data_IF_776676852104
#
_entry.id   IF_776676852104
#
_cell.length_a   1.000
_cell.length_b   1.000
_cell.length_c   1.000
_cell.angle_alpha   90.00
_cell.angle_beta   90.00
_cell.angle_gamma   90.00
#
_symmetry.space_group_name_H-M   'P 1'
#
loop_
_entity.id
_entity.type
_entity.pdbx_description
1 polymer ?
#
# COMPACT_ATOMS: atom_id res chain seq x y z
N UNK A 1 34.22 11.38 4.81
CA UNK A 1 32.92 10.69 3.81
C UNK A 1 32.98 9.18 3.66
N UNK A 2 34.13 8.68 3.25
CA UNK A 2 34.86 7.07 3.37
C UNK A 2 34.98 7.09 4.64
N UNK A 3 36.49 7.76 5.20
CA UNK A 3 36.94 7.79 6.82
C UNK A 3 35.62 7.61 7.22
N UNK A 4 34.49 8.23 7.88
CA UNK A 4 33.40 8.80 8.59
C UNK A 4 32.83 7.49 8.44
N UNK A 5 32.51 6.65 7.23
CA UNK A 5 31.37 5.48 7.33
C UNK A 5 32.61 4.35 7.46
N UNK A 6 33.43 4.11 7.56
CA UNK A 6 34.47 3.30 8.31
C UNK A 6 34.47 3.13 9.50
N UNK A 7 34.66 4.73 10.17
CA UNK A 7 34.67 4.79 11.16
C UNK A 7 33.61 4.46 12.17
N UNK A 8 31.85 4.63 11.89
CA UNK A 8 31.05 4.53 12.37
C UNK A 8 30.57 2.81 11.84
N UNK A 9 31.04 2.35 11.15
CA UNK A 9 30.45 1.12 10.21
C UNK A 9 31.64 0.40 9.80
N UNK A 10 32.35 -0.01 10.93
CA UNK A 10 33.97 -0.98 10.59
C UNK A 10 33.79 -2.18 9.59
N UNK A 11 32.80 -2.68 10.09
CA UNK A 11 32.49 -4.21 9.23
C UNK A 11 31.59 -4.46 8.37
N UNK A 12 31.86 -3.26 7.33
CA UNK A 12 30.48 -2.91 6.25
C UNK A 12 31.05 -3.58 4.85
N UNK A 13 30.71 -4.47 4.79
CA UNK A 13 31.57 -4.99 3.76
C UNK A 13 31.71 -3.94 1.79
N UNK A 14 32.73 -4.21 1.45
CA UNK A 14 33.01 -2.88 0.55
C UNK A 14 31.78 -2.55 -0.54
N UNK A 15 31.30 -3.62 -0.60
CA UNK A 15 30.03 -3.82 -1.91
C UNK A 15 28.62 -3.05 -1.36
N UNK A 16 28.54 -3.06 -0.17
CA UNK A 16 27.35 -2.15 0.43
C UNK A 16 27.74 -0.76 1.19
N UNK A 17 29.05 -0.16 0.56
CA UNK A 17 29.33 1.02 1.09
C UNK A 17 28.52 2.17 0.26
N UNK A 18 28.51 1.92 -1.42
CA UNK A 18 27.90 3.11 -2.07
C UNK A 18 26.27 3.34 -1.38
N UNK A 19 25.45 1.74 -1.25
CA UNK A 19 23.85 1.59 -0.39
C UNK A 19 24.61 2.86 0.99
N UNK A 20 25.22 2.24 2.16
CA UNK A 20 25.07 3.21 2.74
C UNK A 20 25.46 4.40 2.83
N UNK A 21 26.43 5.07 2.17
CA UNK A 21 27.29 6.20 1.35
C UNK A 21 25.32 7.46 0.82
N UNK A 22 24.46 6.67 -0.18
CA UNK A 22 23.86 7.08 -0.49
C UNK A 22 22.40 7.22 0.43
N UNK A 23 22.38 6.44 1.35
CA UNK A 23 21.30 6.58 2.56
C UNK A 23 21.64 7.59 3.91
N UNK A 24 23.02 7.31 4.14
CA UNK A 24 23.60 8.79 4.65
C UNK A 24 23.48 10.37 4.43
N UNK A 25 23.98 10.34 3.04
CA UNK A 25 23.44 11.70 2.58
C UNK A 25 21.78 11.99 2.24
N UNK A 26 21.17 11.10 2.12
CA UNK A 26 19.76 11.40 1.56
C UNK A 26 19.40 11.39 3.34
N UNK A 27 19.51 11.07 4.61
CA UNK A 27 19.33 11.77 5.75
C UNK A 27 20.01 12.66 6.36
N UNK A 28 21.11 13.30 5.77
CA UNK A 28 21.66 14.85 6.11
C UNK A 28 20.83 15.47 4.76
N UNK A 29 20.73 15.54 3.55
CA UNK A 29 19.63 16.41 3.41
C UNK A 29 18.49 16.45 3.74
N UNK A 30 18.05 15.61 4.08
CA UNK A 30 16.25 15.20 4.67
C UNK A 30 16.21 15.44 6.36
N UNK A 31 17.20 16.11 6.93
CA UNK A 31 17.53 16.32 8.30
C UNK A 31 16.38 16.87 9.01
N UNK A 32 15.73 17.57 8.83
CA UNK A 32 14.80 18.70 9.19
C UNK A 32 13.28 17.85 9.26
N UNK A 33 13.46 17.08 8.38
CA UNK A 33 11.88 15.99 7.87
C UNK A 33 11.61 15.23 8.48
N UNK A 34 13.08 14.54 9.50
CA UNK A 34 12.95 13.26 10.64
C UNK A 34 12.95 13.85 11.37
N UNK A 35 13.47 15.14 11.52
CA UNK A 35 13.44 15.57 12.65
C UNK A 35 12.23 15.79 13.34
N UNK A 36 11.26 17.00 12.17
CA UNK A 36 9.63 16.67 12.36
C UNK A 36 8.65 15.79 12.36
N UNK A 37 9.66 14.60 11.94
CA UNK A 37 8.54 13.07 11.87
C UNK A 37 8.75 12.17 13.38
N UNK A 38 10.10 12.60 13.95
CA UNK A 38 10.60 12.17 15.41
C UNK A 38 9.57 13.21 16.09
N UNK A 39 9.42 14.20 16.36
CA UNK A 39 8.63 15.54 17.10
C UNK A 39 6.94 14.30 17.22
N UNK A 40 6.35 14.30 15.94
CA UNK A 40 5.27 13.77 15.92
C UNK A 40 4.90 12.71 16.46
N UNK A 41 6.21 11.91 16.98
CA UNK A 41 6.10 10.25 17.75
C UNK A 41 6.17 9.39 16.28
N UNK A 42 6.77 9.88 15.46
CA UNK A 42 7.33 8.99 13.86
C UNK A 42 8.40 8.24 14.18
N UNK A 43 9.55 8.73 15.06
CA UNK A 43 10.67 8.20 14.90
C UNK A 43 10.75 7.12 14.40
N UNK A 44 10.11 5.86 15.04
CA UNK A 44 10.42 3.95 14.49
C UNK A 44 10.04 3.52 12.95
N UNK A 45 9.27 5.01 12.48
CA UNK A 45 9.13 4.72 10.84
C UNK A 45 10.11 4.62 10.08
N UNK A 46 10.46 3.55 9.55
CA UNK A 46 11.58 3.57 8.46
C UNK A 46 11.38 4.31 7.14
N UNK A 47 10.07 4.80 7.31
CA UNK A 47 9.43 5.73 6.20
C UNK A 47 8.71 6.94 6.26
N UNK A 48 8.28 8.13 6.14
CA UNK A 48 7.36 9.13 6.64
C UNK A 48 6.68 9.50 5.75
N UNK A 49 5.35 9.67 5.28
CA UNK A 49 4.29 9.80 4.15
C UNK A 49 3.68 10.71 4.41
N UNK A 50 3.28 11.52 3.54
CA UNK A 50 2.96 12.23 3.14
C UNK A 50 1.68 12.48 3.83
N UNK A 51 0.82 13.51 4.67
CA UNK A 51 -0.61 13.54 5.20
C UNK A 51 -1.44 13.54 3.93
N UNK A 52 -2.49 12.52 4.12
CA UNK A 52 -3.63 12.53 2.58
C UNK A 52 -2.65 11.96 1.58
N UNK A 53 -2.10 11.35 1.99
CA UNK A 53 -1.76 10.08 0.32
C UNK A 53 -1.89 8.89 1.35
N UNK A 54 -3.44 8.59 1.15
CA UNK A 54 -4.37 6.95 1.65
C UNK A 54 -3.95 6.34 0.28
N UNK A 55 -3.23 5.29 0.02
CA UNK A 55 -2.78 4.59 -1.29
C UNK A 55 -3.96 3.51 -1.16
N UNK A 56 -4.51 3.10 -0.23
CA UNK A 56 -4.88 2.07 0.41
C UNK A 56 -6.48 2.62 0.95
N UNK A 57 -7.68 1.78 0.32
CA UNK A 57 -8.81 1.93 0.62
C UNK A 57 -9.39 1.75 2.24
N UNK A 58 -10.06 2.60 2.67
CA UNK A 58 -10.90 1.93 3.77
C UNK A 58 -11.25 0.59 3.89
N UNK A 59 -11.75 0.12 5.24
CA UNK A 59 -12.73 -0.70 5.49
C UNK A 59 -13.89 -1.22 4.67
N UNK A 60 -14.63 -0.06 4.88
CA UNK A 60 -16.05 0.29 4.12
C UNK A 60 -16.15 0.08 2.87
N UNK A 61 -15.14 1.08 1.97
CA UNK A 61 -14.73 0.98 0.86
C UNK A 61 -14.40 -0.28 -0.28
N UNK A 62 -13.57 -1.28 0.93
CA UNK A 62 -14.08 -2.45 0.31
C UNK A 62 -14.52 -3.32 0.15
N UNK A 63 -15.50 -3.02 1.75
CA UNK A 63 -16.63 -3.94 1.44
C UNK A 63 -17.67 -3.77 0.37
N UNK A 64 -18.15 -2.20 0.14
CA UNK A 64 -18.69 -1.94 -0.94
C UNK A 64 -18.41 -2.76 -2.41
N UNK A 65 -17.09 -3.41 -2.68
CA UNK A 65 -16.57 -3.75 -3.83
C UNK A 65 -16.84 -4.78 -3.62
N UNK A 66 -17.00 -5.97 -2.04
CA UNK A 66 -17.30 -7.47 -2.30
C UNK A 66 -19.10 -7.32 -2.35
N UNK A 67 -19.63 -6.18 -2.12
CA UNK A 67 -21.02 -6.51 -1.82
C UNK A 67 -21.71 -5.95 -3.47
N UNK A 68 -20.76 -5.35 -4.41
CA UNK A 68 -20.85 -5.40 -5.56
C UNK A 68 -20.63 -6.39 -6.71
N UNK A 69 -19.07 -7.31 -6.40
CA UNK A 69 -19.16 -8.44 -6.85
C UNK A 69 -20.40 -9.55 -6.86
N UNK A 70 -20.59 -9.51 -5.43
CA UNK A 70 -21.81 -10.27 -5.06
C UNK A 70 -23.04 -10.77 -5.66
N UNK A 71 -23.06 -9.20 -5.84
CA UNK A 71 -24.73 -9.07 -6.79
C UNK A 71 -24.69 -9.10 -8.17
N UNK A 72 -23.46 -9.07 -8.73
CA UNK A 72 -23.10 -9.22 -10.46
C UNK A 72 -23.23 -11.02 -10.25
N UNK A 73 -22.66 -11.37 -9.01
CA UNK A 73 -22.40 -13.13 -9.27
C UNK A 73 -23.99 -13.57 -9.07
N UNK A 74 -24.66 -12.84 -7.98
CA UNK A 74 -25.85 -13.73 -7.93
C UNK A 74 -26.77 -13.13 -9.47
N UNK A 75 -26.75 -12.19 -9.91
CA UNK A 75 -27.04 -12.37 -11.62
C UNK A 75 -26.68 -12.79 -12.70
N UNK A 76 -25.35 -13.83 -12.24
CA UNK A 76 -25.09 -14.83 -13.02
C UNK A 76 -23.95 -14.28 -14.11
N UNK A 77 -23.61 -12.52 -13.76
CA UNK A 77 -22.16 -12.11 -14.34
C UNK A 77 -21.15 -12.12 -13.88
N UNK A 78 -20.20 -12.89 -14.85
CA UNK A 78 -18.52 -12.48 -14.63
C UNK A 78 -18.05 -11.47 -13.95
N UNK A 79 -17.45 -11.31 -12.90
CA UNK A 79 -16.80 -9.84 -12.68
C UNK A 79 -15.69 -10.03 -13.29
N UNK A 80 -14.99 -9.34 -14.44
CA UNK A 80 -13.47 -9.59 -14.71
C UNK A 80 -12.76 -8.40 -13.89
N UNK A 81 -11.32 -8.57 -14.10
CA UNK A 81 -10.06 -7.79 -13.41
C UNK A 81 -10.24 -6.42 -13.81
N UNK A 82 -10.63 -6.37 -15.15
CA UNK A 82 -10.63 -4.73 -15.66
C UNK A 82 -11.89 -3.84 -14.71
N UNK A 83 -13.23 -4.57 -14.78
CA UNK A 83 -14.33 -4.12 -14.10
C UNK A 83 -13.88 -3.64 -12.19
N UNK A 84 -13.20 -4.67 -11.64
CA UNK A 84 -13.10 -4.42 -10.75
C UNK A 84 -12.33 -3.68 -10.30
N UNK A 85 -11.36 -3.50 -11.46
CA UNK A 85 -10.51 -2.13 -11.41
C UNK A 85 -11.13 -0.64 -11.46
N UNK A 86 -11.94 -0.79 -12.25
CA UNK A 86 -12.54 0.90 -13.18
C UNK A 86 -13.70 0.97 -11.34
N UNK A 87 -14.20 -0.30 -11.30
CA UNK A 87 -14.84 -0.11 -9.75
C UNK A 87 -14.06 0.62 -8.75
N UNK A 88 -13.45 -0.14 -8.05
CA UNK A 88 -12.33 0.06 -7.29
C UNK A 88 -11.87 1.62 -7.48
N UNK A 89 -11.62 2.12 -8.82
CA UNK A 89 -10.80 3.46 -9.18
C UNK A 89 -12.52 4.52 -8.54
N UNK A 90 -13.57 4.45 -8.76
CA UNK A 90 -14.68 4.92 -8.75
C UNK A 90 -14.77 5.73 -7.59
N UNK A 91 -14.69 4.16 -6.23
CA UNK A 91 -15.11 3.99 -5.07
C UNK A 91 -13.80 4.62 -4.49
N UNK A 92 -12.44 4.75 -4.66
CA UNK A 92 -11.42 5.51 -4.26
C UNK A 92 -11.58 7.00 -4.82
N UNK A 93 -11.98 7.58 -5.67
CA UNK A 93 -12.21 9.06 -6.02
C UNK A 93 -13.36 9.12 -5.12
N UNK A 94 -14.71 8.52 -4.43
CA UNK A 94 -15.75 8.84 -3.93
C UNK A 94 -15.17 9.31 -2.66
N UNK A 95 -14.43 8.16 -1.94
CA UNK A 95 -13.75 8.19 -0.65
C UNK A 95 -12.48 9.24 -0.65
N UNK A 96 -12.70 10.28 -1.92
CA UNK A 96 -11.51 11.21 -1.67
C UNK A 96 -10.05 10.92 -2.00
N UNK A 97 -9.64 9.36 -2.55
CA UNK A 97 -8.29 8.79 -2.75
C UNK A 97 -7.35 8.89 -4.52
N UNK A 98 -7.57 10.37 -4.43
CA UNK A 98 -6.70 10.82 -5.93
C UNK A 98 -5.61 10.22 -6.00
N UNK A 99 -4.47 9.34 -5.16
CA UNK A 99 -3.87 8.16 -5.47
C UNK A 99 -3.67 7.29 -5.82
N UNK A 100 -5.34 6.45 -5.84
CA UNK A 100 -5.15 5.03 -5.61
C UNK A 100 -5.10 4.74 -6.67
N UNK A 101 -4.25 3.62 -7.12
CA UNK A 101 -4.22 2.93 -8.34
C UNK A 101 -4.86 1.41 -9.00
N UNK A 102 -5.53 0.71 -7.56
CA UNK A 102 -5.86 -0.35 -8.35
C UNK A 102 -5.16 -1.22 -8.97
N UNK A 103 -3.83 -1.37 -8.76
CA UNK A 103 -2.65 -2.31 -9.23
C UNK A 103 -3.51 -3.69 -10.06
N UNK A 104 -2.37 -4.41 -10.82
CA UNK A 104 -2.78 -5.37 -11.05
C UNK A 104 -2.60 -6.61 -9.66
N UNK A 105 -1.61 -6.44 -8.89
CA UNK A 105 -1.61 -7.25 -7.86
C UNK A 105 -2.29 -6.74 -6.25
N UNK A 106 -3.04 -5.72 -6.89
CA UNK A 106 -4.04 -5.20 -5.21
C UNK A 106 -5.15 -5.94 -5.86
N UNK A 107 -5.67 -5.87 -7.48
CA UNK A 107 -6.82 -6.49 -7.99
C UNK A 107 -6.88 -8.05 -7.74
N UNK A 108 -5.54 -8.74 -7.90
CA UNK A 108 -5.34 -10.20 -7.72
C UNK A 108 -5.41 -10.44 -6.35
N UNK A 109 -4.66 -9.45 -5.25
CA UNK A 109 -4.96 -9.76 -3.67
C UNK A 109 -6.37 -9.48 -3.69
N UNK A 110 -7.41 -8.80 -3.93
CA UNK A 110 -8.76 -8.36 -3.66
C UNK A 110 -9.44 -9.86 -3.87
N UNK A 111 -9.02 -9.94 -5.20
CA UNK A 111 -9.97 -10.96 -6.04
C UNK A 111 -10.00 -12.25 -5.44
N UNK A 112 -8.60 -12.41 -4.43
CA UNK A 112 -8.28 -13.83 -3.71
C UNK A 112 -9.30 -13.75 -2.83
N UNK A 113 -9.19 -12.64 -2.26
CA UNK A 113 -10.32 -12.38 -0.44
C UNK A 113 -11.17 -13.00 -0.56
N UNK A 114 -11.83 -11.97 -2.25
CA UNK A 114 -13.37 -12.31 -2.85
C UNK A 114 -13.56 -13.88 -2.94
N UNK A 115 -12.55 -14.50 -3.48
CA UNK A 115 -13.22 -15.56 -4.25
C UNK A 115 -12.91 -16.56 -2.48
N UNK A 116 -11.99 -16.44 -2.19
CA UNK A 116 -11.96 -17.09 -0.41
C UNK A 116 -13.27 -16.88 0.20
N UNK A 117 -13.81 -16.01 0.22
CA UNK A 117 -15.04 -15.44 1.01
C UNK A 117 -16.40 -15.73 0.45
N UNK A 118 -16.51 -16.38 -0.86
CA UNK A 118 -17.71 -16.61 -1.47
C UNK A 118 -17.51 -18.16 -1.49
N UNK A 119 -16.33 -19.16 -1.49
CA UNK A 119 -15.85 -20.59 -1.82
C UNK A 119 -16.28 -20.96 -0.47
N UNK A 120 -15.55 -20.27 0.34
CA UNK A 120 -16.25 -20.99 2.02
C UNK A 120 -17.17 -20.98 2.52
N UNK A 121 -17.95 -20.19 2.43
CA UNK A 121 -19.92 -19.84 2.73
C UNK A 121 -20.53 -20.88 1.22
N UNK A 122 -20.61 -22.31 1.62
CA UNK A 122 -21.81 -22.93 0.96
C UNK A 122 -22.92 -22.39 1.09
N UNK A 123 -23.67 -22.16 0.05
CA UNK A 123 -25.27 -22.26 0.02
C UNK A 123 -25.62 -20.63 1.62
N UNK A 124 -26.26 -19.36 0.83
CA UNK A 124 -27.61 -18.94 0.70
C UNK A 124 -28.36 -19.73 -0.49
N UNK A 125 -29.04 -21.05 0.19
CA UNK A 125 -30.29 -21.51 0.10
C UNK A 125 -31.58 -20.64 0.58
N UNK A 126 -31.85 -19.78 -0.13
CA UNK A 126 -33.79 -19.64 0.29
C UNK A 126 -34.30 -18.67 -0.86
#
# INVERSE_FOLDING_TARGET
>A
MHETINDFYPALAPASYHSKRTTILRWVRNRKSLEAAVAVGKGQHMKVRDKGVATILSKESKMELVQWVDKLRGDGIPVSSQMLTEKALLVAQDAGLRNFRASDKWVGDLRAVINFLFVALPDKAS
#
